data_IF_574217052483
#
_entry.id   IF_574217052483
#
_cell.length_a   1.000
_cell.length_b   1.000
_cell.length_c   1.000
_cell.angle_alpha   90.00
_cell.angle_beta   90.00
_cell.angle_gamma   90.00
#
_symmetry.space_group_name_H-M   'P 1'
#
loop_
_entity.id
_entity.type
_entity.pdbx_description
1 polymer ?
#
# COMPACT_ATOMS: atom_id res chain seq x y z
N UNK A 1 33.63 -27.00 27.94
CA UNK A 1 32.67 -26.48 26.85
C UNK A 1 32.27 -25.30 26.09
N UNK A 2 32.90 -25.42 24.81
CA UNK A 2 31.92 -24.92 23.30
C UNK A 2 31.71 -23.44 23.57
N UNK A 3 32.51 -22.12 22.35
CA UNK A 3 32.39 -21.69 21.92
C UNK A 3 32.21 -21.42 20.27
N UNK A 4 30.88 -21.72 19.40
CA UNK A 4 30.64 -21.14 18.42
C UNK A 4 29.47 -21.24 18.45
N UNK A 5 29.12 -20.31 17.59
CA UNK A 5 28.32 -19.92 16.21
C UNK A 5 28.00 -18.65 16.17
N UNK A 6 29.64 -17.65 15.92
CA UNK A 6 28.99 -16.00 15.47
C UNK A 6 29.73 -15.31 13.87
N UNK A 7 29.36 -16.55 13.15
CA UNK A 7 30.20 -16.07 11.62
C UNK A 7 29.05 -16.48 10.83
N UNK A 8 27.97 -16.47 10.65
CA UNK A 8 27.24 -16.99 8.87
C UNK A 8 26.04 -15.76 8.34
N UNK A 9 26.15 -14.05 9.52
CA UNK A 9 25.98 -13.02 8.79
C UNK A 9 26.68 -12.23 7.95
N UNK A 10 28.24 -12.45 7.74
CA UNK A 10 29.11 -11.68 6.93
C UNK A 10 28.68 -12.72 5.12
N UNK A 11 28.47 -13.70 5.38
CA UNK A 11 28.33 -14.62 3.85
C UNK A 11 27.07 -14.19 2.93
N UNK A 12 26.20 -14.12 3.76
CA UNK A 12 25.15 -13.60 3.15
C UNK A 12 24.93 -12.40 2.60
N UNK A 13 25.38 -11.21 3.33
CA UNK A 13 25.62 -10.05 2.79
C UNK A 13 26.76 -9.86 1.34
N UNK A 14 27.88 -10.54 1.50
CA UNK A 14 29.15 -10.43 0.08
C UNK A 14 28.64 -10.89 -0.67
N UNK A 15 27.40 -12.27 -0.88
CA UNK A 15 26.89 -12.50 -1.93
C UNK A 15 25.68 -12.10 -2.67
N UNK A 16 24.89 -10.76 -1.82
CA UNK A 16 24.45 -9.77 -2.18
C UNK A 16 25.28 -8.83 -3.16
N UNK A 17 26.03 -8.56 -2.79
CA UNK A 17 27.09 -7.42 -3.44
C UNK A 17 27.34 -7.53 -5.07
N UNK A 18 27.33 -9.14 -5.44
CA UNK A 18 27.77 -9.18 -7.08
C UNK A 18 26.63 -9.85 -7.66
N UNK A 19 26.14 -9.90 -7.51
CA UNK A 19 24.86 -9.94 -8.59
C UNK A 19 24.81 -8.97 -9.76
N UNK A 20 25.22 -9.90 -10.94
CA UNK A 20 24.87 -8.94 -12.14
C UNK A 20 23.53 -8.43 -12.29
N UNK A 21 23.35 -6.74 -12.66
CA UNK A 21 22.55 -6.64 -12.90
C UNK A 21 21.91 -6.78 -14.25
N UNK A 22 20.31 -7.33 -14.58
CA UNK A 22 19.86 -7.25 -15.97
C UNK A 22 18.60 -6.55 -16.36
N UNK A 23 18.90 -5.76 -16.99
CA UNK A 23 18.62 -4.78 -17.50
C UNK A 23 17.32 -5.73 -18.17
N UNK A 24 15.91 -5.78 -17.94
CA UNK A 24 15.02 -6.32 -18.34
C UNK A 24 13.47 -4.91 -18.40
N UNK A 25 13.22 -4.69 -19.49
CA UNK A 25 12.57 -3.59 -19.86
C UNK A 25 11.01 -3.96 -19.44
N UNK A 26 10.52 -2.84 -18.72
CA UNK A 26 9.50 -3.12 -17.99
C UNK A 26 8.10 -3.46 -18.90
N UNK A 27 8.05 -5.03 -18.42
CA UNK A 27 6.54 -5.31 -18.86
C UNK A 27 5.67 -4.97 -17.64
N UNK A 28 4.67 -4.27 -18.10
CA UNK A 28 3.53 -3.85 -17.74
C UNK A 28 3.42 -4.23 -16.04
N UNK A 29 3.50 -3.32 -14.84
CA UNK A 29 3.05 -3.25 -14.20
C UNK A 29 2.00 -4.15 -13.31
N UNK A 30 2.19 -5.81 -12.31
CA UNK A 30 1.17 -6.71 -12.35
C UNK A 30 -0.18 -6.05 -11.75
N UNK A 31 -1.30 -5.70 -12.00
CA UNK A 31 -2.77 -5.02 -11.62
C UNK A 31 -2.45 -6.09 -10.05
N UNK A 32 -2.49 -4.90 -8.95
CA UNK A 32 -2.65 -4.71 -7.83
C UNK A 32 -3.75 -5.14 -7.16
N UNK A 33 -3.46 -6.23 -6.22
CA UNK A 33 -4.58 -6.43 -5.96
C UNK A 33 -5.83 -5.64 -5.31
N UNK A 34 -6.68 -5.29 -5.63
CA UNK A 34 -8.05 -4.76 -5.16
C UNK A 34 -7.62 -3.57 -4.17
N UNK A 35 -7.17 -2.01 -4.58
CA UNK A 35 -6.89 -0.78 -4.06
C UNK A 35 -8.05 -0.23 -3.30
N UNK A 36 -9.16 -0.76 -3.54
CA UNK A 36 -10.29 -0.35 -3.63
C UNK A 36 -10.60 -0.49 -2.45
N UNK A 37 -9.93 -1.63 -1.69
CA UNK A 37 -10.41 -2.10 0.03
C UNK A 37 -9.49 -1.34 1.12
N UNK A 38 -9.86 -0.98 2.33
CA UNK A 38 -9.44 -1.06 3.37
C UNK A 38 -8.63 -1.84 3.79
N UNK A 39 -7.27 -1.62 4.58
CA UNK A 39 -6.76 -2.65 4.97
C UNK A 39 -7.92 -4.15 5.18
N UNK A 40 -8.61 -3.84 5.56
CA UNK A 40 -10.11 -5.03 6.46
C UNK A 40 -10.47 -5.51 5.12
N UNK A 41 -10.33 -5.26 4.06
CA UNK A 41 -11.15 -5.97 2.57
C UNK A 41 -12.50 -5.26 2.45
N UNK A 42 -12.65 -4.10 3.28
CA UNK A 42 -13.81 -3.38 3.54
C UNK A 42 -13.18 -2.35 2.16
N UNK A 43 -14.80 -2.01 1.38
CA UNK A 43 -14.40 -0.20 0.80
C UNK A 43 -13.68 0.97 1.76
N UNK A 44 -12.71 1.44 1.02
CA UNK A 44 -11.92 2.38 2.14
C UNK A 44 -13.25 3.73 2.12
N UNK A 45 -13.31 4.20 3.22
CA UNK A 45 -14.45 5.09 3.56
C UNK A 45 -14.17 6.04 2.67
N UNK A 46 -12.85 6.19 2.13
CA UNK A 46 -12.57 7.59 1.08
C UNK A 46 -12.89 6.94 0.03
N UNK A 47 -13.12 6.03 -0.57
CA UNK A 47 -14.08 5.11 -1.97
C UNK A 47 -15.18 5.30 -1.72
N UNK A 48 -15.64 5.50 -0.76
CA UNK A 48 -17.44 5.17 -0.65
C UNK A 48 -17.84 6.54 -0.77
N UNK A 49 -17.03 7.73 -0.25
CA UNK A 49 -17.37 8.83 -0.07
C UNK A 49 -17.22 9.62 -1.73
N UNK A 50 -16.15 9.18 -2.24
CA UNK A 50 -15.46 9.84 -3.39
C UNK A 50 -16.72 8.98 -4.57
N UNK A 51 -17.27 7.81 -4.53
CA UNK A 51 -17.97 7.32 -4.97
C UNK A 51 -19.65 7.54 -5.28
N UNK A 52 -20.27 8.19 -3.72
CA UNK A 52 -21.45 8.89 -3.53
C UNK A 52 -21.18 10.30 -3.83
N UNK A 53 -20.41 11.37 -4.29
CA UNK A 53 -19.64 12.38 -4.16
C UNK A 53 -19.89 12.52 -5.91
N UNK A 54 -19.72 11.76 -6.73
CA UNK A 54 -19.41 11.49 -8.08
C UNK A 54 -20.66 11.04 -8.90
N UNK A 55 -21.30 9.85 -8.34
CA UNK A 55 -23.06 9.69 -8.60
C UNK A 55 -23.58 10.80 -8.28
N UNK A 56 -23.59 11.53 -7.88
CA UNK A 56 -24.75 12.78 -7.16
C UNK A 56 -24.33 14.04 -7.66
N UNK A 57 -23.04 13.96 -7.85
CA UNK A 57 -22.97 15.30 -9.24
C UNK A 57 -23.29 15.00 -10.72
N UNK A 58 -22.81 13.60 -11.08
CA UNK A 58 -22.80 13.64 -12.51
C UNK A 58 -24.65 13.16 -12.69
N UNK A 59 -25.44 12.69 -11.71
CA UNK A 59 -27.02 12.91 -11.85
C UNK A 59 -27.53 14.51 -11.50
N UNK A 60 -27.35 15.47 -11.09
CA UNK A 60 -27.31 16.79 -11.16
C UNK A 60 -26.72 17.65 -12.27
N UNK A 61 -25.66 16.69 -13.06
CA UNK A 61 -25.63 17.25 -13.98
C UNK A 61 -25.98 16.90 -15.28
N UNK A 62 -26.78 15.43 -15.33
CA UNK A 62 -27.35 15.16 -16.23
C UNK A 62 -29.01 15.64 -16.73
N UNK A 63 -29.48 16.12 -15.17
CA UNK A 63 -30.21 16.91 -14.77
C UNK A 63 -30.29 18.32 -15.52
N UNK A 64 -29.05 18.68 -16.27
CA UNK A 64 -29.02 19.78 -16.66
C UNK A 64 -28.58 21.38 -15.21
N UNK A 65 -28.10 21.00 -14.24
CA UNK A 65 -28.47 21.64 -13.35
C UNK A 65 -26.37 22.32 -13.28
N UNK A 66 -26.32 23.61 -13.19
CA UNK A 66 -25.24 24.22 -13.13
C UNK A 66 -24.32 24.08 -12.28
N UNK A 67 -22.98 23.71 -12.50
CA UNK A 67 -22.09 23.40 -11.41
C UNK A 67 -21.97 24.39 -9.88
N UNK A 68 -22.13 25.24 -10.09
CA UNK A 68 -22.31 26.23 -9.14
C UNK A 68 -23.96 26.37 -8.03
N UNK A 69 -24.64 25.72 -9.14
CA UNK A 69 -25.61 25.47 -8.07
C UNK A 69 -25.63 24.16 -7.42
N UNK A 70 -24.70 23.36 -8.11
CA UNK A 70 -24.72 21.57 -7.21
C UNK A 70 -23.30 22.01 -6.39
N UNK A 71 -22.49 22.92 -6.72
CA UNK A 71 -21.56 23.24 -5.28
C UNK A 71 -22.61 23.78 -4.08
N UNK A 72 -23.47 24.46 -4.23
CA UNK A 72 -24.22 25.28 -3.01
C UNK A 72 -25.31 23.77 -1.98
N UNK A 73 -25.76 23.00 -3.38
CA UNK A 73 -27.08 21.78 -2.88
C UNK A 73 -25.95 20.84 -2.17
N UNK A 74 -24.38 20.45 -2.69
CA UNK A 74 -23.61 18.92 -1.95
C UNK A 74 -23.10 19.80 -1.18
N UNK A 75 -23.12 21.18 -1.11
CA UNK A 75 -22.07 21.49 0.13
C UNK A 75 -20.43 21.10 -0.43
N UNK A 76 -20.31 21.09 -1.45
CA UNK A 76 -19.06 20.97 -2.04
C UNK A 76 -18.35 22.47 -2.66
N UNK A 77 -17.02 22.45 -2.70
CA UNK A 77 -16.45 23.59 -3.05
C UNK A 77 -16.42 22.94 -4.44
N UNK A 78 -16.50 24.05 -5.29
CA UNK A 78 -16.57 24.32 -6.85
C UNK A 78 -15.92 23.80 -7.68
N UNK A 79 -14.41 23.82 -7.17
CA UNK A 79 -13.45 23.11 -8.31
C UNK A 79 -13.38 21.51 -7.66
N UNK A 80 -14.04 21.20 -6.68
CA UNK A 80 -14.34 19.22 -6.71
C UNK A 80 -15.52 19.01 -7.46
N UNK A 81 -16.71 20.01 -7.59
CA UNK A 81 -17.85 20.10 -8.11
C UNK A 81 -16.85 19.39 -9.69
N UNK A 82 -16.34 20.46 -10.30
CA UNK A 82 -16.41 20.79 -11.61
C UNK A 82 -15.24 19.51 -11.85
N UNK A 83 -14.26 18.89 -11.07
CA UNK A 83 -13.62 18.09 -10.98
C UNK A 83 -14.51 16.62 -11.34
N UNK A 84 -15.43 16.29 -10.44
CA UNK A 84 -16.50 14.89 -10.71
C UNK A 84 -17.16 15.07 -12.02
N UNK A 85 -17.66 16.65 -12.07
CA UNK A 85 -18.22 16.84 -13.42
C UNK A 85 -17.75 16.82 -14.71
N UNK A 86 -16.29 16.54 -14.96
CA UNK A 86 -15.35 16.53 -16.04
C UNK A 86 -14.98 15.32 -15.85
N UNK A 87 -14.89 13.97 -14.80
CA UNK A 87 -14.46 13.08 -15.24
C UNK A 87 -15.34 11.71 -15.81
N UNK A 88 -14.69 11.54 -16.65
CA UNK A 88 -15.23 10.14 -17.62
C UNK A 88 -15.50 9.00 -17.15
N UNK A 89 -14.86 8.74 -15.99
CA UNK A 89 -15.57 7.66 -15.19
C UNK A 89 -15.13 7.75 -13.32
N UNK A 90 -16.04 6.75 -12.54
CA UNK A 90 -15.34 6.67 -11.76
C UNK A 90 -14.22 5.87 -11.09
N UNK A 91 -13.38 5.04 -11.82
CA UNK A 91 -11.95 4.57 -12.04
C UNK A 91 -11.37 6.30 -12.13
N UNK A 92 -11.72 7.14 -12.83
CA UNK A 92 -10.58 7.97 -12.82
C UNK A 92 -10.25 9.11 -11.26
N UNK A 93 -11.64 9.23 -11.01
CA UNK A 93 -12.06 10.03 -9.57
C UNK A 93 -11.26 9.09 -8.45
N UNK A 94 -11.30 7.77 -8.64
CA UNK A 94 -10.58 6.74 -7.33
C UNK A 94 -9.19 6.48 -7.73
N UNK A 95 -8.79 6.75 -8.57
CA UNK A 95 -6.98 6.40 -9.20
C UNK A 95 -6.25 6.98 -7.79
N UNK A 96 -6.78 8.29 -7.82
CA UNK A 96 -5.63 9.26 -6.47
C UNK A 96 -6.05 8.75 -5.10
N UNK A 97 -7.42 8.20 -5.03
CA UNK A 97 -7.67 7.51 -3.70
C UNK A 97 -6.92 5.75 -3.74
N UNK A 98 -6.91 5.11 -4.69
CA UNK A 98 -6.34 3.79 -4.97
C UNK A 98 -4.95 3.89 -4.57
N UNK A 99 -4.26 4.76 -5.32
CA UNK A 99 -3.36 4.92 -5.85
C UNK A 99 -2.47 5.03 -4.47
N UNK A 100 -3.00 5.13 -3.32
CA UNK A 100 -2.04 6.18 -2.30
C UNK A 100 -1.46 4.92 -1.43
N UNK A 101 -0.14 5.18 -1.83
CA UNK A 101 0.69 3.60 -1.00
C UNK A 101 0.66 4.03 0.71
N UNK A 102 0.32 2.86 1.04
CA UNK A 102 0.24 2.53 2.89
C UNK A 102 1.50 2.24 3.34
N UNK A 103 1.86 2.61 4.77
CA UNK A 103 2.83 2.36 5.16
C UNK A 103 3.37 1.23 5.27
N UNK A 104 2.32 -0.17 5.23
CA UNK A 104 2.99 -1.19 4.77
C UNK A 104 3.14 -2.09 3.36
N UNK A 105 3.03 -1.04 2.61
CA UNK A 105 3.72 -1.24 1.06
C UNK A 105 4.92 -1.74 0.82
N UNK A 106 5.55 -0.63 1.51
CA UNK A 106 7.13 -0.75 1.48
C UNK A 106 7.63 -2.12 1.99
N UNK A 107 6.60 -3.14 2.66
CA UNK A 107 7.56 -4.11 3.88
C UNK A 107 5.96 -5.05 3.10
N UNK A 108 5.33 -5.14 1.82
CA UNK A 108 4.72 -6.35 1.95
C UNK A 108 5.65 -7.41 0.35
N UNK A 109 6.66 -6.99 0.28
CA UNK A 109 7.60 -8.00 -0.19
C UNK A 109 8.15 -9.03 0.33
N UNK A 110 8.92 -8.37 1.89
CA UNK A 110 9.69 -8.98 2.80
C UNK A 110 8.23 -9.76 3.20
N UNK A 111 7.43 -9.45 3.55
CA UNK A 111 6.60 -10.47 4.47
C UNK A 111 5.72 -11.23 3.90
N UNK A 112 5.50 -11.04 2.72
CA UNK A 112 5.39 -12.13 1.17
C UNK A 112 6.65 -13.63 1.30
N UNK A 113 7.69 -12.95 1.15
CA UNK A 113 8.93 -13.99 1.42
C UNK A 113 8.70 -14.68 2.24
N UNK A 114 8.72 -13.98 3.33
CA UNK A 114 8.83 -14.94 4.91
C UNK A 114 7.48 -15.93 4.57
N UNK A 115 5.77 -15.37 4.25
CA UNK A 115 5.04 -16.30 3.91
C UNK A 115 5.47 -17.55 3.35
N UNK A 116 5.81 -17.07 2.15
CA UNK A 116 6.34 -18.23 0.87
C UNK A 116 7.25 -19.06 1.99
N UNK A 117 8.35 -18.92 2.68
CA UNK A 117 8.93 -19.91 3.33
C UNK A 117 8.36 -20.72 4.55
N UNK A 118 7.00 -20.08 5.00
CA UNK A 118 6.36 -20.59 5.59
C UNK A 118 5.84 -19.98 7.39
N UNK A 119 6.52 -18.85 7.53
CA UNK A 119 6.71 -18.06 8.70
C UNK A 119 5.09 -17.49 8.48
N UNK A 120 4.11 -17.65 9.28
CA UNK A 120 2.97 -17.59 9.00
C UNK A 120 2.25 -16.61 10.47
N UNK A 121 2.79 -16.35 11.47
CA UNK A 121 2.92 -15.72 12.22
C UNK A 121 2.68 -14.08 12.45
N UNK A 122 2.08 -13.35 12.15
CA UNK A 122 2.02 -12.24 12.08
C UNK A 122 2.63 -11.06 13.27
N UNK A 123 2.27 -11.49 14.35
CA UNK A 123 2.79 -11.10 15.58
C UNK A 123 4.85 -10.74 15.56
N UNK A 124 4.86 -11.86 14.82
CA UNK A 124 6.57 -12.18 14.96
C UNK A 124 7.18 -11.67 13.37
N UNK A 125 6.30 -11.54 12.60
CA UNK A 125 6.69 -10.98 11.51
C UNK A 125 6.89 -9.06 11.36
N UNK A 126 5.88 -8.62 12.40
CA UNK A 126 5.37 -7.50 12.89
C UNK A 126 6.56 -7.18 13.92
N UNK A 127 7.26 -7.87 14.40
CA UNK A 127 7.67 -7.36 15.32
C UNK A 127 9.51 -7.45 14.22
N UNK A 128 9.81 -8.23 13.57
CA UNK A 128 11.21 -8.20 11.89
C UNK A 128 10.63 -6.99 11.22
N UNK A 129 9.73 -6.65 11.05
CA UNK A 129 9.60 -5.23 10.16
C UNK A 129 9.71 -3.84 11.02
N UNK A 130 9.27 -4.05 12.65
CA UNK A 130 9.80 -2.68 13.48
C UNK A 130 10.47 -2.61 13.62
N UNK A 131 11.51 -3.49 13.68
CA UNK A 131 13.26 -3.53 13.76
C UNK A 131 13.85 -3.22 12.52
N UNK A 132 12.90 -3.37 11.75
CA UNK A 132 13.34 -2.36 9.93
C UNK A 132 12.88 -1.13 10.10
N UNK A 133 12.37 -0.46 11.16
CA UNK A 133 11.96 0.80 10.99
C UNK A 133 10.25 0.88 10.43
N UNK A 134 8.88 -0.34 10.89
CA UNK A 134 7.92 0.29 10.56
C UNK A 134 7.17 1.16 11.79
N UNK A 135 6.83 2.00 11.87
CA UNK A 135 6.31 2.50 12.26
C UNK A 135 4.43 2.79 12.53
N UNK A 136 4.18 1.49 11.57
CA UNK A 136 2.67 1.00 11.57
C UNK A 136 2.56 0.28 13.22
N UNK A 137 1.34 -0.14 12.80
CA UNK A 137 0.45 -0.73 13.95
C UNK A 137 0.70 -2.16 13.36
N UNK A 138 0.60 -3.69 14.04
CA UNK A 138 -0.02 -5.04 14.22
C UNK A 138 -1.15 -5.12 13.16
N UNK A 139 -1.98 -4.44 13.21
CA UNK A 139 -3.38 -4.84 12.03
C UNK A 139 -3.32 -5.02 10.81
N UNK A 140 -2.54 -3.98 10.58
CA UNK A 140 -2.19 -4.08 8.98
C UNK A 140 -1.62 -5.48 8.42
N UNK A 141 -0.30 -5.53 9.25
CA UNK A 141 0.57 -6.97 9.18
C UNK A 141 -0.54 -8.04 9.38
N UNK A 142 -1.06 -8.68 10.38
CA UNK A 142 -2.02 -9.62 10.46
C UNK A 142 -2.82 -9.97 9.53
N UNK A 143 -3.10 -8.50 9.13
CA UNK A 143 -4.12 -8.72 8.34
C UNK A 143 -3.83 -8.98 6.58
N UNK A 144 -2.82 -8.60 6.23
CA UNK A 144 -1.80 -9.01 5.22
C UNK A 144 -1.59 -10.50 5.18
N UNK A 145 -1.22 -11.28 6.47
CA UNK A 145 -1.34 -12.64 6.30
C UNK A 145 -2.17 -13.18 6.19
N UNK A 146 -3.34 -13.35 6.72
CA UNK A 146 -4.56 -13.60 6.35
C UNK A 146 -4.76 -13.42 4.73
N UNK A 147 -4.68 -12.35 4.28
CA UNK A 147 -4.89 -12.50 2.99
C UNK A 147 -4.12 -13.23 2.11
N UNK A 148 -2.87 -13.63 2.30
CA UNK A 148 -1.74 -14.34 1.80
C UNK A 148 -2.88 -16.10 1.87
N UNK A 149 -2.79 -16.07 3.00
CA UNK A 149 -3.41 -17.21 3.42
C UNK A 149 -5.09 -17.82 2.19
N UNK A 150 -5.68 -16.69 2.31
CA UNK A 150 -6.54 -16.82 1.76
C UNK A 150 -6.19 -17.10 -0.42
N UNK A 151 -4.88 -16.79 -0.83
CA UNK A 151 -4.52 -17.26 -1.90
C UNK A 151 -4.12 -16.45 -2.80
N UNK A 152 -3.96 -14.92 -1.89
CA UNK A 152 -3.73 -13.90 -2.49
C UNK A 152 -2.20 -13.03 -3.38
N UNK A 153 -2.45 -12.90 -4.33
CA UNK A 153 -1.26 -13.19 -5.46
C UNK A 153 -0.05 -12.40 -4.96
N UNK A 154 0.89 -12.91 -5.13
CA UNK A 154 2.09 -12.09 -4.99
C UNK A 154 2.64 -10.71 -5.39
N UNK A 155 2.93 -9.66 -4.21
CA UNK A 155 2.99 -8.05 -4.55
C UNK A 155 3.92 -7.85 -6.10
N UNK A 156 4.02 -6.64 -6.52
CA UNK A 156 4.80 -6.19 -7.63
C UNK A 156 6.37 -6.01 -6.99
N UNK A 157 7.27 -6.83 -7.76
CA UNK A 157 8.58 -6.40 -7.34
C UNK A 157 8.78 -5.08 -7.56
N UNK A 158 8.82 -4.07 -5.84
CA UNK A 158 9.23 -2.88 -5.55
C UNK A 158 10.48 -3.04 -5.34
N UNK A 159 11.36 -2.05 -5.44
CA UNK A 159 12.62 -2.27 -5.19
C UNK A 159 12.93 -1.97 -3.63
N UNK A 160 12.72 -3.12 -2.59
CA UNK A 160 13.14 -2.24 -1.50
C UNK A 160 14.33 -1.35 -1.56
N UNK A 161 13.97 -0.22 -0.43
CA UNK A 161 14.77 0.89 -0.06
C UNK A 161 14.95 0.59 1.31
N UNK A 162 15.81 0.03 2.09
CA UNK A 162 15.45 0.09 3.72
C UNK A 162 15.27 1.87 4.07
N UNK A 163 14.39 2.53 4.46
CA UNK A 163 14.40 3.92 5.31
C UNK A 163 15.65 3.66 6.65
N UNK A 164 16.66 4.13 6.28
CA UNK A 164 17.40 4.32 7.47
C UNK A 164 17.05 4.73 8.62
N UNK A 165 17.34 3.51 9.74
CA UNK A 165 16.56 3.56 11.22
C UNK A 165 17.22 5.63 11.49
N UNK A 166 16.46 6.03 11.70
CA UNK A 166 16.60 6.84 12.99
C UNK A 166 17.54 7.42 13.98
N UNK A 167 18.63 7.26 14.01
CA UNK A 167 20.02 7.31 14.98
C UNK A 167 19.56 8.08 16.27
N UNK A 168 18.57 7.49 16.97
CA UNK A 168 18.28 8.58 18.15
C UNK A 168 19.29 7.64 19.38
N UNK A 169 20.20 8.58 19.29
CA UNK A 169 21.63 9.36 20.11
C UNK A 169 21.04 9.34 21.45
N UNK A 170 20.88 8.48 22.65
CA UNK A 170 20.86 8.80 23.81
C UNK A 170 21.81 8.71 24.37
N UNK A 171 22.15 9.93 24.51
CA UNK A 171 23.96 10.83 25.24
C UNK A 171 22.80 10.83 26.63
N UNK A 172 23.31 9.90 27.56
CA UNK A 172 23.79 9.94 28.41
C UNK A 172 22.62 10.69 29.56
#
# INVERSE_FOLDING_TARGET
MEKVVGAHYGCVKSAYANLPGNREEPAAPPKQPDGYLDVNGRERALVTRQTSRYLETQELVAQGRSLKSISRELNLNYYAVRRYARADSLEEVLAKAVNRPTLLDAYKPYLYEQFAVGCHNASQLFRQIQEQGYGGSLGPVDRYIRLLRKGAAPPPPVSYKPLRAHETLRHL
#
